data_IF_797136936010
#
_entry.id   IF_797136936010
#
_cell.length_a   1.000
_cell.length_b   1.000
_cell.length_c   1.000
_cell.angle_alpha   90.00
_cell.angle_beta   90.00
_cell.angle_gamma   90.00
#
_symmetry.space_group_name_H-M   'P 1'
#
loop_
_entity.id
_entity.type
_entity.pdbx_description
1 polymer ?
#
# COMPACT_ATOMS: atom_id res chain seq x y z
N UNK A 1 -12.65 -10.06 1.82
CA UNK A 1 -11.91 -11.48 2.13
C UNK A 1 -12.22 -12.01 3.69
N UNK A 2 -12.37 -13.16 3.59
CA UNK A 2 -11.91 -13.09 5.42
C UNK A 2 -10.56 -13.68 5.47
N UNK A 3 -10.16 -13.30 6.43
CA UNK A 3 -8.80 -13.53 7.04
C UNK A 3 -7.94 -12.45 6.27
N UNK A 4 -8.28 -11.47 5.40
CA UNK A 4 -7.09 -10.08 5.22
C UNK A 4 -7.61 -9.04 6.05
N UNK A 5 -6.44 -8.25 6.30
CA UNK A 5 -6.66 -6.92 6.92
C UNK A 5 -5.80 -6.02 6.43
N UNK A 6 -6.28 -4.84 5.48
CA UNK A 6 -5.53 -3.72 4.80
C UNK A 6 -5.44 -2.26 5.88
N UNK A 7 -4.52 -2.29 6.37
CA UNK A 7 -4.31 -1.01 7.14
C UNK A 7 -3.32 0.29 5.88
N UNK A 8 -4.27 0.92 5.79
CA UNK A 8 -3.73 2.50 5.29
C UNK A 8 -3.51 3.61 5.85
N UNK A 9 -2.04 3.65 5.80
CA UNK A 9 -1.25 4.60 5.82
C UNK A 9 -1.25 5.89 5.61
N UNK A 10 -1.71 6.06 4.28
CA UNK A 10 -1.98 7.41 3.35
C UNK A 10 -3.20 7.47 2.91
N UNK A 11 -3.57 8.98 2.82
CA UNK A 11 -4.68 9.07 1.94
C UNK A 11 -4.35 10.15 0.87
N UNK A 12 -5.88 9.92 -0.10
CA UNK A 12 -5.12 10.95 -1.15
C UNK A 12 -5.09 12.50 -0.81
N UNK A 13 -3.89 12.56 -1.55
CA UNK A 13 -3.57 13.83 -1.61
C UNK A 13 -2.71 14.63 -0.17
N UNK A 14 -2.25 13.29 0.09
CA UNK A 14 -1.11 13.77 1.34
C UNK A 14 0.22 13.44 0.70
N UNK A 15 0.91 14.55 1.17
CA UNK A 15 2.54 14.36 0.52
C UNK A 15 3.07 13.63 1.26
N UNK A 16 4.08 12.28 0.78
CA UNK A 16 4.75 11.34 1.64
C UNK A 16 5.57 11.65 2.15
N UNK A 17 6.51 12.82 1.97
CA UNK A 17 7.32 13.20 2.93
C UNK A 17 7.18 13.92 4.38
N UNK A 18 5.64 14.00 4.44
CA UNK A 18 5.41 14.74 5.72
C UNK A 18 5.18 13.31 6.40
N UNK A 19 4.28 12.63 6.12
CA UNK A 19 4.08 11.21 6.79
C UNK A 19 5.21 10.66 8.20
N UNK A 20 4.76 10.01 8.77
CA UNK A 20 5.57 9.33 10.44
C UNK A 20 6.24 8.46 9.65
N UNK A 21 7.74 7.67 10.00
CA UNK A 21 8.39 6.26 9.83
C UNK A 21 8.53 6.18 8.41
N UNK A 22 8.92 7.62 7.25
CA UNK A 22 9.19 7.30 5.71
C UNK A 22 10.74 7.51 6.06
N UNK A 23 11.23 6.78 5.54
CA UNK A 23 12.81 6.19 5.35
C UNK A 23 13.07 7.40 4.15
N UNK A 24 14.20 8.28 3.80
CA UNK A 24 14.34 9.11 2.96
C UNK A 24 14.59 8.50 1.46
N UNK A 25 14.85 6.63 1.58
CA UNK A 25 14.78 6.01 0.58
C UNK A 25 13.23 5.38 -0.15
N UNK A 26 12.54 5.46 0.96
CA UNK A 26 11.00 4.56 1.11
C UNK A 26 9.70 5.22 1.43
N UNK A 27 8.30 4.84 0.20
CA UNK A 27 7.32 5.59 1.29
C UNK A 27 6.49 4.01 1.63
N UNK A 28 5.60 3.73 2.63
CA UNK A 28 5.00 3.11 3.05
C UNK A 28 3.62 3.17 3.14
N UNK A 29 3.16 3.00 1.87
CA UNK A 29 1.52 3.20 1.67
C UNK A 29 0.39 2.55 2.25
N UNK A 30 0.50 1.18 2.46
CA UNK A 30 -0.38 0.47 3.24
C UNK A 30 0.43 -0.43 3.68
N UNK A 31 -0.18 -1.37 4.85
CA UNK A 31 0.34 -2.37 4.77
C UNK A 31 -1.14 -3.22 5.08
N UNK A 32 -0.95 -4.72 4.52
CA UNK A 32 -1.44 -5.63 4.47
C UNK A 32 -1.16 -6.98 4.88
N UNK A 33 -2.56 -7.49 5.63
CA UNK A 33 -2.08 -8.98 6.76
C UNK A 33 -2.72 -9.92 5.70
N UNK A 34 -2.20 -10.68 5.60
CA UNK A 34 -3.44 -12.03 4.75
C UNK A 34 -3.12 -13.31 5.04
N UNK A 35 -4.48 -13.72 5.88
CA UNK A 35 -4.30 -15.60 5.89
C UNK A 35 -4.73 -16.41 5.00
N UNK A 36 -4.31 -16.99 4.31
CA UNK A 36 -4.23 -18.47 3.88
C UNK A 36 -3.90 -19.86 4.50
N UNK A 37 -4.64 -20.55 4.04
CA UNK A 37 -4.26 -22.19 4.55
C UNK A 37 -3.04 -23.04 3.49
N UNK A 38 -2.85 -22.40 2.78
CA UNK A 38 -1.02 -22.98 1.61
C UNK A 38 -0.99 -21.63 1.15
N UNK A 39 0.22 -22.06 0.41
CA UNK A 39 1.26 -20.56 0.00
C UNK A 39 0.09 -20.43 -1.85
N UNK A 40 -0.30 -21.43 -2.81
CA UNK A 40 -1.37 -21.04 -3.37
C UNK A 40 -1.91 -19.88 -3.55
N UNK A 41 -3.13 -20.04 -2.38
CA UNK A 41 -4.27 -19.59 -1.96
C UNK A 41 -3.71 -18.06 -1.43
N UNK A 42 -2.35 -18.30 -0.33
CA UNK A 42 -1.84 -16.63 -0.47
C UNK A 42 -1.15 -16.20 -1.73
N UNK A 43 -0.91 -16.80 -2.31
CA UNK A 43 -0.12 -16.02 -3.77
C UNK A 43 -1.82 -15.47 -4.10
N UNK A 44 -2.72 -16.09 -4.68
CA UNK A 44 -4.20 -15.91 -5.53
C UNK A 44 -4.53 -14.48 -4.54
N UNK A 45 -4.77 -14.68 -3.49
CA UNK A 45 -5.25 -13.44 -2.22
C UNK A 45 -4.30 -12.43 -2.43
N UNK A 46 -2.76 -12.56 -2.41
CA UNK A 46 -1.71 -11.12 -2.70
C UNK A 46 -2.27 -10.46 -4.15
N UNK A 47 -2.38 -11.04 -5.17
CA UNK A 47 -2.40 -10.85 -6.21
C UNK A 47 -3.94 -10.06 -6.55
N UNK A 48 -4.80 -10.19 -5.52
CA UNK A 48 -6.16 -9.56 -5.55
C UNK A 48 -6.04 -8.67 -4.78
N UNK A 49 -5.50 -8.52 -3.57
CA UNK A 49 -5.55 -7.16 -3.01
C UNK A 49 -4.34 -6.37 -3.98
N UNK A 50 -3.30 -6.48 -4.17
CA UNK A 50 -2.71 -5.83 -5.00
C UNK A 50 -3.59 -5.04 -6.20
N UNK A 51 -4.38 -5.78 -7.02
CA UNK A 51 -4.93 -5.54 -7.97
C UNK A 51 -6.30 -4.27 -7.63
N UNK A 52 -6.67 -4.62 -6.39
CA UNK A 52 -7.56 -3.53 -5.73
C UNK A 52 -7.17 -2.71 -5.01
N UNK A 53 -6.32 -2.40 -4.58
CA UNK A 53 -5.21 -1.13 -4.56
C UNK A 53 -4.37 -0.09 -5.42
N UNK A 54 -5.06 0.51 -6.52
CA UNK A 54 -4.93 1.18 -7.62
C UNK A 54 -4.28 2.62 -6.59
N UNK A 55 -3.07 2.91 -6.27
CA UNK A 55 -2.28 3.78 -5.85
C UNK A 55 -1.55 4.92 -7.17
N UNK A 56 -2.23 5.90 -7.65
CA UNK A 56 -1.79 6.85 -8.08
C UNK A 56 -0.54 7.49 -7.48
N UNK A 57 0.37 7.83 -7.65
CA UNK A 57 1.31 9.09 -7.53
C UNK A 57 2.16 9.90 -8.40
N UNK A 58 1.13 11.33 -7.72
CA UNK A 58 1.94 12.04 -9.05
C UNK A 58 3.46 12.43 -8.08
N UNK A 59 4.14 13.00 -9.41
CA UNK A 59 5.30 13.93 -9.24
C UNK A 59 5.34 15.11 -8.62
N UNK A 60 6.64 15.44 -8.02
CA UNK A 60 6.47 16.78 -7.36
C UNK A 60 6.86 17.57 -8.44
N UNK A 61 5.54 18.26 -8.54
CA UNK A 61 6.18 19.60 -9.46
C UNK A 61 6.57 20.41 -9.02
N UNK A 62 8.15 20.38 -10.07
CA UNK A 62 8.76 21.84 -8.93
C UNK A 62 8.58 23.26 -9.35
N UNK A 63 7.94 23.37 -8.62
CA UNK A 63 6.69 24.75 -8.33
C UNK A 63 8.34 26.05 -8.83
N UNK A 64 8.60 26.52 -10.04
CA UNK A 64 9.57 27.45 -10.29
C UNK A 64 8.46 28.60 -10.62
#
# INVERSE_FOLDING_TARGET
>A
MPGTTIDLTVHAGDRLSDLREQDSYSYQLASAYIGAADEAELTAKFEQVVAALPFEIDDVSDGR
#
